data_IF_375120312349
#
_entry.id   IF_375120312349
#
_cell.length_a   1.000
_cell.length_b   1.000
_cell.length_c   1.000
_cell.angle_alpha   90.00
_cell.angle_beta   90.00
_cell.angle_gamma   90.00
#
_symmetry.space_group_name_H-M   'P 1'
#
loop_
_entity.id
_entity.type
_entity.pdbx_description
1 polymer ?
#
# COMPACT_ATOMS: atom_id res chain seq x y z
N UNK A 1 -9.46 1.89 4.89
CA UNK A 1 -8.94 2.98 5.00
C UNK A 1 -9.87 3.59 3.80
N UNK A 2 -10.49 4.90 4.92
CA UNK A 2 -11.56 5.44 4.09
C UNK A 2 -10.83 6.71 3.00
N UNK A 3 -11.15 7.11 2.10
CA UNK A 3 -11.32 8.02 1.38
C UNK A 3 -11.06 9.61 1.76
N UNK A 4 -12.24 9.46 2.38
CA UNK A 4 -13.08 10.71 2.97
C UNK A 4 -12.69 11.20 4.66
N UNK A 5 -12.00 10.69 5.14
CA UNK A 5 -11.10 11.67 6.12
C UNK A 5 -9.51 11.02 6.61
N UNK A 6 -8.82 11.80 6.68
CA UNK A 6 -7.47 11.47 7.39
C UNK A 6 -7.60 10.82 8.44
N UNK A 7 -6.83 9.10 8.50
CA UNK A 7 -6.47 8.74 9.91
C UNK A 7 -6.46 9.87 10.91
N UNK A 8 -6.99 10.43 11.74
CA UNK A 8 -7.10 11.31 12.61
C UNK A 8 -5.13 11.48 13.61
N UNK A 9 -5.24 10.42 13.58
CA UNK A 9 -3.90 9.89 14.24
C UNK A 9 -2.53 10.30 13.16
N UNK A 10 -2.94 9.60 12.19
CA UNK A 10 -1.52 9.85 10.95
C UNK A 10 -1.58 11.57 10.33
N UNK A 11 -2.59 12.13 10.46
CA UNK A 11 -2.82 13.76 10.57
C UNK A 11 -1.70 14.25 11.17
N UNK A 12 -1.75 13.98 12.60
CA UNK A 12 -1.34 14.35 13.85
C UNK A 12 0.05 14.26 14.16
N UNK A 13 0.32 12.99 12.97
CA UNK A 13 2.06 12.07 13.01
C UNK A 13 2.63 13.28 11.87
N UNK A 14 2.30 13.38 10.69
CA UNK A 14 2.72 14.27 9.57
C UNK A 14 2.61 15.59 9.73
N UNK A 15 1.81 16.50 10.81
CA UNK A 15 1.90 17.02 11.20
C UNK A 15 2.98 17.95 12.54
N UNK A 16 3.23 16.86 12.96
CA UNK A 16 3.99 16.71 14.24
C UNK A 16 5.75 16.48 13.66
N UNK A 17 5.60 15.95 12.57
CA UNK A 17 6.72 15.44 11.51
C UNK A 17 7.62 14.18 12.70
N UNK A 18 7.23 13.30 12.73
CA UNK A 18 7.59 12.32 14.13
C UNK A 18 7.49 11.16 13.37
N UNK A 19 9.18 10.64 13.47
CA UNK A 19 9.35 9.67 12.75
C UNK A 19 9.34 8.36 13.16
N UNK A 20 9.21 8.01 14.62
CA UNK A 20 8.89 7.10 15.39
C UNK A 20 7.19 7.07 15.22
N UNK A 21 6.28 7.51 15.49
CA UNK A 21 4.87 7.90 15.52
C UNK A 21 4.51 7.29 13.55
N UNK A 22 5.46 7.44 12.82
CA UNK A 22 5.33 7.26 11.19
C UNK A 22 5.49 6.19 11.43
N UNK A 23 6.76 5.70 11.71
CA UNK A 23 7.35 4.26 11.61
C UNK A 23 6.40 3.24 12.57
N UNK A 24 6.00 3.70 13.28
CA UNK A 24 4.82 2.71 13.77
C UNK A 24 3.31 2.44 13.14
N UNK A 25 2.81 3.43 13.11
CA UNK A 25 2.04 3.28 11.92
C UNK A 25 2.14 2.43 10.20
N UNK A 26 2.90 3.05 9.86
CA UNK A 26 3.84 2.09 8.83
C UNK A 26 3.26 0.31 9.04
N UNK A 27 4.42 0.05 9.76
CA UNK A 27 4.51 -1.19 10.00
C UNK A 27 3.40 -2.12 10.23
N UNK A 28 2.11 -0.86 11.22
CA UNK A 28 0.93 -1.55 11.32
C UNK A 28 0.27 -1.66 10.05
N UNK A 29 0.22 -0.60 9.54
CA UNK A 29 -0.34 -0.73 7.91
C UNK A 29 0.20 -2.43 7.15
N UNK A 30 1.61 -2.43 7.20
CA UNK A 30 2.24 -3.87 6.52
C UNK A 30 1.30 -4.79 7.19
N UNK A 31 1.27 -5.12 8.35
CA UNK A 31 0.65 -6.03 9.20
C UNK A 31 -0.84 -6.49 8.65
N UNK A 32 -1.86 -5.45 7.24
CA UNK A 32 -2.41 -5.92 6.79
C UNK A 32 -2.40 -7.06 5.46
N UNK A 33 -1.69 -7.17 5.26
CA UNK A 33 -0.75 -7.64 3.81
C UNK A 33 -1.01 -9.17 3.98
N UNK A 34 -1.67 -9.81 3.18
CA UNK A 34 -1.61 -11.18 3.11
C UNK A 34 -2.61 -12.05 3.91
N UNK A 35 -3.49 -11.51 4.10
CA UNK A 35 -5.03 -11.94 5.49
C UNK A 35 -5.86 -10.77 5.28
N UNK A 36 -7.26 -11.29 5.80
CA UNK A 36 -8.48 -10.33 6.38
C UNK A 36 -7.50 -9.63 6.66
N UNK A 37 -8.18 -7.85 6.35
CA UNK A 37 -8.36 -6.86 7.77
C UNK A 37 -9.03 -7.41 8.84
N UNK A 38 -9.84 -7.61 9.12
CA UNK A 38 -10.29 -8.00 10.42
C UNK A 38 -9.92 -9.11 11.11
N UNK A 39 -8.67 -10.73 10.39
CA UNK A 39 -7.65 -11.11 11.20
C UNK A 39 -6.28 -10.27 11.55
N UNK A 40 -6.24 -9.03 10.72
CA UNK A 40 -4.87 -8.70 10.72
C UNK A 40 -5.48 -7.45 12.35
N UNK A 41 -6.55 -6.97 12.47
CA UNK A 41 -7.18 -6.05 13.39
C UNK A 41 -6.56 -6.73 14.57
N UNK A 42 -7.78 -8.10 14.72
CA UNK A 42 -7.97 -8.86 15.99
C UNK A 42 -6.30 -9.20 16.60
N UNK A 43 -5.49 -9.53 15.51
CA UNK A 43 -3.89 -10.07 15.91
C UNK A 43 -3.56 -8.90 16.79
N UNK A 44 -3.57 -7.50 16.21
CA UNK A 44 -3.06 -6.49 16.77
C UNK A 44 -3.98 -5.63 17.88
N UNK A 45 -4.51 -6.44 18.21
CA UNK A 45 -5.51 -5.75 19.16
C UNK A 45 -5.58 -6.37 20.37
N UNK A 46 -4.64 -7.94 20.19
CA UNK A 46 -4.86 -8.73 21.09
C UNK A 46 -3.43 -9.01 21.46
N UNK A 47 -2.48 -8.41 20.92
CA UNK A 47 -1.11 -8.34 21.13
C UNK A 47 -0.19 -7.37 21.14
N UNK A 48 -0.72 -6.29 20.77
CA UNK A 48 0.25 -5.43 20.39
C UNK A 48 0.82 -5.40 18.74
N UNK A 49 2.05 -4.35 18.68
CA UNK A 49 2.89 -4.16 17.52
C UNK A 49 4.27 -3.96 17.84
N UNK A 50 5.21 -4.14 17.56
CA UNK A 50 6.60 -3.69 17.56
C UNK A 50 6.87 -2.15 17.65
N UNK A 51 7.11 -1.58 18.10
CA UNK A 51 7.59 -0.10 18.08
C UNK A 51 8.89 0.82 17.65
N UNK A 52 8.88 1.62 17.17
CA UNK A 52 10.49 2.00 17.01
C UNK A 52 11.35 2.08 17.68
N UNK A 53 10.36 2.71 19.39
CA UNK A 53 11.48 2.65 20.68
C UNK A 53 12.15 1.24 20.75
N UNK A 54 11.38 0.32 20.52
CA UNK A 54 11.86 -1.09 21.16
C UNK A 54 12.52 -2.01 20.12
N UNK A 55 12.58 -1.99 18.93
CA UNK A 55 13.36 -2.16 17.59
C UNK A 55 14.59 -1.36 18.02
N UNK A 56 14.78 0.08 18.25
CA UNK A 56 15.99 0.82 18.35
C UNK A 56 16.62 0.13 19.76
N UNK A 57 16.17 -0.24 20.40
CA UNK A 57 17.21 -0.65 21.89
C UNK A 57 17.39 -1.91 21.13
N UNK A 58 16.72 -3.24 20.65
CA UNK A 58 17.34 -4.13 20.25
C UNK A 58 18.41 -4.08 19.21
N UNK A 59 18.50 -3.22 18.62
CA UNK A 59 19.51 -3.30 17.76
C UNK A 59 20.87 -2.18 18.02
N UNK A 60 20.76 -1.72 19.01
CA UNK A 60 21.80 -0.85 19.31
C UNK A 60 23.21 -1.22 19.64
N UNK A 61 23.25 -2.35 20.26
CA UNK A 61 24.33 -3.36 19.79
C UNK A 61 24.14 -5.21 19.54
N UNK A 62 23.75 -5.14 18.17
CA UNK A 62 23.35 -6.47 18.04
C UNK A 62 24.29 -7.41 17.87
N UNK A 63 23.87 -8.65 18.48
CA UNK A 63 25.31 -10.07 18.20
C UNK A 63 25.59 -10.10 17.08
N UNK A 64 24.20 -10.06 16.12
CA UNK A 64 23.95 -10.34 14.51
C UNK A 64 24.44 -9.60 13.66
N UNK A 65 25.67 -9.66 13.09
CA UNK A 65 26.14 -8.53 11.96
C UNK A 65 25.23 -8.29 10.80
N UNK A 66 24.37 -8.92 11.02
CA UNK A 66 23.45 -8.39 9.80
C UNK A 66 22.27 -7.54 10.15
N UNK A 67 22.35 -7.20 11.55
CA UNK A 67 21.62 -6.08 11.66
C UNK A 67 22.42 -4.73 11.68
N UNK A 68 23.19 -4.89 11.48
CA UNK A 68 24.62 -3.81 11.68
C UNK A 68 24.00 -2.88 10.76
N UNK A 69 23.28 -2.78 9.66
CA UNK A 69 23.37 -2.22 8.64
C UNK A 69 21.64 -2.53 7.22
N UNK A 70 20.94 -1.49 6.65
CA UNK A 70 19.92 -2.12 6.09
C UNK A 70 20.29 -3.15 4.90
N UNK A 71 21.43 -2.66 4.23
CA UNK A 71 22.24 -3.81 3.44
C UNK A 71 22.64 -4.98 3.72
N UNK A 72 22.73 -5.69 4.68
CA UNK A 72 23.71 -6.34 5.50
C UNK A 72 22.27 -7.56 5.98
N UNK A 73 20.94 -6.55 6.24
CA UNK A 73 20.07 -6.99 7.16
C UNK A 73 19.24 -8.59 5.58
N UNK A 74 19.69 -7.88 4.38
CA UNK A 74 18.96 -8.28 3.24
C UNK A 74 19.11 -9.99 3.16
N UNK A 75 20.20 -10.47 3.46
CA UNK A 75 20.47 -11.65 3.77
C UNK A 75 20.03 -12.33 5.02
N UNK A 76 18.91 -12.14 5.94
CA UNK A 76 18.77 -12.12 7.23
C UNK A 76 17.93 -14.14 6.50
N UNK A 77 16.53 -13.72 6.20
CA UNK A 77 15.81 -15.24 5.55
C UNK A 77 15.71 -15.90 7.02
N UNK A 78 15.08 -15.02 8.14
CA UNK A 78 14.17 -15.82 9.40
C UNK A 78 13.38 -16.82 8.91
N UNK A 79 13.25 -17.90 9.78
CA UNK A 79 12.07 -18.57 9.60
C UNK A 79 11.56 -18.76 10.84
N UNK A 80 10.55 -18.45 11.57
CA UNK A 80 9.63 -18.78 12.16
C UNK A 80 9.57 -20.09 12.93
N UNK A 81 8.83 -20.59 11.96
CA UNK A 81 8.25 -22.22 12.13
C UNK A 81 9.57 -23.59 11.88
N UNK A 82 10.28 -23.03 11.37
CA UNK A 82 11.61 -23.78 11.60
C UNK A 82 12.87 -22.98 12.62
N UNK A 83 12.65 -21.99 12.75
CA UNK A 83 13.65 -21.20 13.59
C UNK A 83 14.83 -21.24 13.10
N UNK A 84 15.27 -20.86 12.37
CA UNK A 84 16.44 -21.17 11.51
C UNK A 84 16.74 -19.89 10.99
N UNK A 85 17.65 -19.40 10.38
CA UNK A 85 18.17 -18.23 9.26
C UNK A 85 19.07 -18.65 8.76
N UNK A 86 19.51 -17.76 7.90
CA UNK A 86 21.05 -16.91 7.46
C UNK A 86 22.32 -17.28 8.48
N UNK A 87 21.87 -16.99 9.59
CA UNK A 87 23.03 -16.85 10.51
C UNK A 87 23.02 -17.35 11.34
N UNK A 88 22.86 -19.22 11.65
CA UNK A 88 22.41 -19.84 12.68
C UNK A 88 23.02 -19.50 14.16
N UNK A 89 24.55 -19.02 14.21
CA UNK A 89 25.14 -19.24 15.30
C UNK A 89 25.11 -18.15 15.99
N UNK A 90 24.08 -16.84 15.74
CA UNK A 90 23.64 -16.00 16.58
C UNK A 90 21.91 -15.78 16.83
N UNK A 91 21.26 -17.23 16.59
CA UNK A 91 19.73 -17.47 16.28
C UNK A 91 19.32 -16.79 18.21
N UNK A 92 19.94 -17.59 18.71
CA UNK A 92 19.78 -17.45 20.28
C UNK A 92 19.46 -16.28 21.05
N UNK A 93 20.66 -14.81 20.66
CA UNK A 93 20.49 -13.67 21.08
C UNK A 93 19.97 -13.01 19.69
N UNK A 94 20.02 -13.02 18.78
CA UNK A 94 19.00 -12.39 18.05
C UNK A 94 17.72 -11.72 18.58
N UNK A 95 17.45 -10.89 18.01
CA UNK A 95 15.96 -9.95 18.86
C UNK A 95 15.27 -9.80 17.47
N UNK A 96 15.41 -10.53 16.37
CA UNK A 96 14.15 -10.65 15.35
C UNK A 96 13.22 -11.71 15.87
N UNK A 97 13.33 -13.05 16.22
CA UNK A 97 12.73 -13.52 16.58
C UNK A 97 11.72 -13.38 18.00
N UNK A 98 12.35 -11.82 18.66
CA UNK A 98 11.53 -11.95 19.84
C UNK A 98 10.43 -10.87 19.77
N UNK A 99 10.34 -10.20 18.66
CA UNK A 99 9.20 -9.15 18.09
C UNK A 99 8.30 -10.32 17.89
N UNK A 100 6.81 -9.67 18.46
CA UNK A 100 6.21 -9.76 19.22
C UNK A 100 4.76 -10.23 17.58
N UNK A 101 5.26 -9.74 16.19
CA UNK A 101 4.42 -10.09 15.10
C UNK A 101 3.91 -11.34 14.76
N UNK A 102 2.49 -11.28 14.12
CA UNK A 102 2.25 -12.62 14.15
C UNK A 102 2.92 -14.11 13.20
N UNK A 103 3.90 -13.51 12.75
CA UNK A 103 4.82 -14.48 11.66
C UNK A 103 6.01 -13.91 11.25
N UNK A 104 7.28 -15.03 10.89
CA UNK A 104 8.26 -14.74 10.94
C UNK A 104 9.05 -13.55 10.09
N UNK A 105 8.06 -13.70 8.98
CA UNK A 105 7.99 -12.68 7.72
C UNK A 105 7.90 -11.37 8.16
N UNK A 106 6.77 -10.38 9.15
CA UNK A 106 6.70 -9.72 9.45
C UNK A 106 7.65 -9.35 10.23
N UNK A 107 8.18 -9.99 11.48
CA UNK A 107 9.34 -9.59 12.66
C UNK A 107 10.51 -9.56 11.43
N UNK A 108 10.69 -9.82 9.91
CA UNK A 108 11.54 -9.66 9.14
C UNK A 108 11.26 -8.14 8.51
N UNK A 109 9.92 -7.77 8.38
CA UNK A 109 10.02 -6.97 7.27
C UNK A 109 9.63 -5.48 8.34
N UNK A 110 9.30 -5.55 9.81
CA UNK A 110 9.64 -4.54 10.63
C UNK A 110 11.38 -4.12 11.11
N UNK A 111 12.03 -5.23 11.19
CA UNK A 111 13.45 -4.71 11.33
C UNK A 111 14.11 -4.21 10.00
N UNK A 112 13.81 -5.00 8.56
CA UNK A 112 14.48 -4.23 7.35
C UNK A 112 13.53 -3.16 7.46
N UNK A 113 12.51 -2.66 7.82
CA UNK A 113 11.78 -1.48 7.43
C UNK A 113 12.79 -0.40 8.31
N UNK A 114 12.75 -0.76 9.53
CA UNK A 114 13.37 0.11 10.93
C UNK A 114 15.16 0.61 10.35
N UNK A 115 15.67 -0.53 9.68
CA UNK A 115 17.21 -0.50 9.13
C UNK A 115 16.79 0.37 7.79
N UNK A 116 16.00 0.43 7.27
CA UNK A 116 15.69 1.31 6.29
C UNK A 116 15.78 2.67 6.71
N UNK A 117 14.98 3.27 7.46
CA UNK A 117 14.68 4.58 8.06
C UNK A 117 15.56 4.96 8.70
N UNK A 118 16.39 4.08 9.87
CA UNK A 118 17.81 4.36 9.88
C UNK A 118 18.93 4.85 9.51
N UNK A 119 19.05 3.63 8.20
CA UNK A 119 20.59 4.09 7.45
C UNK A 119 20.48 4.45 6.10
N UNK A 120 19.19 4.09 6.06
CA UNK A 120 18.80 5.08 4.32
C UNK A 120 18.14 6.74 4.60
N UNK A 121 17.24 6.63 5.27
CA UNK A 121 16.87 7.78 5.56
C UNK A 121 17.31 8.93 6.83
N UNK A 122 18.50 7.87 7.31
CA UNK A 122 19.24 8.88 8.67
C UNK A 122 18.15 8.95 10.01
N UNK A 123 17.49 8.27 9.80
CA UNK A 123 16.49 8.23 11.12
C UNK A 123 15.69 9.52 11.20
N UNK A 124 15.26 10.24 9.67
CA UNK A 124 14.46 11.31 9.19
C UNK A 124 13.85 11.04 8.03
N UNK A 125 12.25 9.86 8.39
CA UNK A 125 11.34 9.79 7.19
C UNK A 125 10.79 10.90 6.73
N UNK A 126 10.65 12.34 7.30
CA UNK A 126 9.94 12.82 6.53
C UNK A 126 10.84 13.96 5.59
N UNK A 127 11.92 14.13 6.24
CA UNK A 127 13.54 15.11 5.32
C UNK A 127 13.66 13.92 4.28
N UNK A 128 13.61 12.75 4.48
CA UNK A 128 13.58 11.61 2.93
C UNK A 128 12.74 11.65 2.29
N UNK A 129 11.74 11.79 2.62
CA UNK A 129 10.30 12.14 1.46
C UNK A 129 10.42 13.51 0.59
N UNK A 130 11.12 14.39 1.70
CA UNK A 130 11.20 15.59 1.08
C UNK A 130 11.88 15.51 0.04
N UNK A 131 13.03 15.33 0.15
CA UNK A 131 14.58 14.72 -0.57
C UNK A 131 13.70 14.29 -1.90
N UNK A 132 13.29 13.16 -1.66
CA UNK A 132 12.51 12.21 -2.79
C UNK A 132 11.97 13.06 -3.62
N UNK A 133 10.95 13.55 -3.18
CA UNK A 133 9.91 14.46 -3.82
C UNK A 133 10.63 15.51 -4.50
N UNK A 134 11.38 16.36 -3.71
CA UNK A 134 12.46 17.58 -4.52
C UNK A 134 12.87 17.01 -5.58
N UNK A 135 13.98 15.86 -5.62
CA UNK A 135 14.56 15.39 -6.43
C UNK A 135 13.70 14.48 -7.40
N UNK A 136 12.49 14.16 -7.88
CA UNK A 136 12.09 14.14 -8.83
C UNK A 136 11.47 14.80 -9.64
N UNK A 137 11.38 16.25 -9.19
CA UNK A 137 11.09 18.10 -9.89
C UNK A 137 9.36 17.44 -10.39
N UNK A 138 9.79 18.28 -11.32
CA UNK A 138 8.09 18.41 -12.40
C UNK A 138 7.98 17.26 -13.06
N UNK A 139 8.74 16.51 -13.06
CA UNK A 139 8.71 15.34 -14.14
C UNK A 139 7.47 14.00 -14.20
N UNK A 140 6.41 14.49 -13.35
CA UNK A 140 4.83 14.14 -12.97
C UNK A 140 5.21 12.90 -12.07
N UNK A 141 3.77 12.56 -11.96
CA UNK A 141 3.25 12.27 -10.59
C UNK A 141 4.03 10.18 -10.94
N UNK A 142 4.47 10.03 -12.08
CA UNK A 142 4.97 8.82 -12.41
C UNK A 142 6.26 8.48 -11.51
N UNK A 143 6.88 9.57 -11.96
CA UNK A 143 8.71 9.63 -11.36
C UNK A 143 8.55 9.94 -10.10
N UNK A 144 7.53 10.68 -9.21
CA UNK A 144 7.46 10.85 -7.42
C UNK A 144 6.69 10.04 -7.26
N UNK A 145 6.34 8.85 -7.70
CA UNK A 145 5.33 7.63 -6.93
C UNK A 145 7.12 6.74 -7.36
N UNK A 146 8.10 6.55 -8.05
CA UNK A 146 9.07 5.84 -8.48
C UNK A 146 10.27 6.11 -7.36
N UNK A 147 10.32 7.50 -7.12
CA UNK A 147 11.32 8.30 -6.28
C UNK A 147 11.27 7.42 -4.81
N UNK A 148 9.78 7.31 -4.80
CA UNK A 148 9.60 6.47 -3.05
C UNK A 148 9.24 5.04 -2.86
N UNK A 149 8.56 4.48 -3.55
CA UNK A 149 8.46 3.23 -4.21
C UNK A 149 9.78 2.19 -4.55
N UNK A 150 10.56 2.90 -5.21
CA UNK A 150 12.00 1.84 -6.30
C UNK A 150 12.69 2.04 -4.79
N UNK A 151 13.06 2.85 -4.21
CA UNK A 151 14.12 2.63 -3.01
C UNK A 151 13.29 1.59 -1.23
N UNK A 152 12.26 2.01 -1.50
CA UNK A 152 11.73 1.37 -0.22
C UNK A 152 10.77 -0.42 -0.81
N UNK A 153 11.20 -0.65 -2.38
CA UNK A 153 10.81 -1.66 -2.45
C UNK A 153 12.01 -2.93 -1.93
N UNK A 154 13.04 -2.64 -1.35
CA UNK A 154 13.89 -3.60 -0.88
C UNK A 154 13.65 -3.47 0.73
N UNK A 155 12.43 -2.92 1.23
CA UNK A 155 12.00 -3.39 2.85
C UNK A 155 11.80 -5.10 2.54
N UNK A 156 12.02 -5.53 3.20
CA UNK A 156 11.34 -7.34 3.05
C UNK A 156 10.08 -7.78 3.38
N UNK A 157 9.67 -8.24 2.06
CA UNK A 157 8.28 -8.42 2.37
C UNK A 157 6.99 -7.72 1.94
N UNK A 158 7.28 -6.46 1.74
CA UNK A 158 6.24 -5.21 1.57
C UNK A 158 6.61 -4.99 -0.13
N UNK A 159 5.13 -5.42 -0.82
CA UNK A 159 4.77 -5.09 -1.82
C UNK A 159 4.57 -3.81 -2.62
N UNK A 160 4.84 -3.60 -4.04
CA UNK A 160 4.93 -2.04 -4.16
C UNK A 160 3.14 -1.81 -4.29
N UNK A 161 2.29 -2.57 -4.47
CA UNK A 161 1.26 -2.35 -3.78
C UNK A 161 1.41 -1.43 -2.31
N UNK A 162 1.65 -2.28 -1.35
CA UNK A 162 1.25 -2.34 -0.50
C UNK A 162 2.22 -1.20 0.35
N UNK A 163 3.08 -0.91 -0.53
CA UNK A 163 3.91 0.67 -0.59
C UNK A 163 2.95 1.81 -0.46
N UNK A 164 2.78 1.60 -1.88
CA UNK A 164 1.67 2.45 -2.81
C UNK A 164 1.15 3.40 -2.13
N UNK A 165 0.18 1.98 -1.62
CA UNK A 165 -0.75 2.49 -0.47
C UNK A 165 -0.54 2.88 0.37
N UNK A 166 0.23 2.93 1.59
CA UNK A 166 0.57 3.16 2.45
C UNK A 166 1.09 4.65 2.47
N UNK A 167 2.15 4.88 1.89
CA UNK A 167 2.82 6.17 1.31
C UNK A 167 1.37 7.04 0.56
N UNK A 168 0.63 6.48 -0.32
CA UNK A 168 -0.33 7.25 -0.60
C UNK A 168 -1.35 7.80 0.62
N UNK A 169 -1.66 7.32 1.43
CA UNK A 169 -1.97 7.83 3.10
C UNK A 169 -1.02 8.55 3.88
N UNK A 170 0.00 8.60 3.96
CA UNK A 170 0.95 9.48 4.05
C UNK A 170 0.65 10.60 3.88
N UNK A 171 1.06 10.85 2.61
CA UNK A 171 1.05 12.05 1.71
C UNK A 171 -0.09 12.72 1.91
N UNK A 172 -0.98 12.13 1.83
CA UNK A 172 -2.52 12.83 1.70
C UNK A 172 -2.92 13.20 3.32
N UNK A 173 -2.10 12.89 4.33
CA UNK A 173 -2.97 13.28 5.56
C UNK A 173 -2.16 14.16 5.96
N UNK A 174 -1.95 15.19 5.33
CA UNK A 174 -2.42 16.92 5.98
C UNK A 174 -1.65 17.77 5.18
N UNK A 175 -2.77 18.42 4.41
CA UNK A 175 -3.11 18.89 2.68
C UNK A 175 -2.83 19.94 2.89
N UNK A 176 -2.81 20.72 3.99
CA UNK A 176 -2.69 21.82 4.61
C UNK A 176 -1.27 22.59 4.79
N UNK A 177 -0.78 21.66 5.66
CA UNK A 177 1.13 21.37 5.94
C UNK A 177 1.50 20.98 4.57
N UNK A 178 1.13 20.34 4.01
CA UNK A 178 1.64 19.64 2.90
C UNK A 178 1.50 19.14 1.63
N UNK A 179 0.72 20.75 1.07
CA UNK A 179 0.19 20.66 -0.12
C UNK A 179 0.57 19.78 -1.07
N UNK A 180 2.20 20.13 -1.30
CA UNK A 180 2.99 19.15 -2.62
C UNK A 180 2.59 17.37 -2.19
N UNK A 181 2.96 17.37 -0.87
CA UNK A 181 2.85 15.88 -0.62
C UNK A 181 1.12 15.40 -0.89
N UNK A 182 0.31 16.16 -0.92
CA UNK A 182 -1.21 15.53 -0.99
C UNK A 182 -1.47 15.48 -2.66
N UNK A 183 -0.93 16.77 -3.59
CA UNK A 183 -0.94 16.36 -4.73
C UNK A 183 0.00 15.33 -5.13
N UNK A 184 1.10 14.49 -5.21
CA UNK A 184 1.64 13.13 -5.48
C UNK A 184 0.74 12.11 -4.57
N UNK A 185 0.43 11.88 -3.34
CA UNK A 185 -0.53 11.36 -2.92
C UNK A 185 -1.67 10.94 -3.52
N UNK A 186 -2.13 12.11 -4.02
CA UNK A 186 -3.71 12.15 -4.58
C UNK A 186 -3.88 11.33 -5.87
N UNK A 187 -2.31 11.37 -6.56
CA UNK A 187 -2.71 10.63 -7.76
C UNK A 187 -1.67 9.16 -7.80
N UNK A 188 -1.35 8.59 -6.75
CA UNK A 188 -1.28 7.39 -6.11
C UNK A 188 -1.68 6.41 -6.18
N UNK A 189 -1.99 5.70 -7.77
CA UNK A 189 -3.04 4.92 -7.77
C UNK A 189 -2.43 3.05 -7.29
N UNK A 190 -3.40 2.39 -7.08
CA UNK A 190 -3.10 1.14 -6.90
C UNK A 190 -4.22 0.25 -7.40
N UNK A 191 -3.92 -0.11 -8.95
CA UNK A 191 -4.46 -1.48 -9.56
C UNK A 191 -4.31 -3.02 -8.71
N UNK A 192 -5.76 -3.20 -8.12
CA UNK A 192 -6.05 -4.94 -7.83
C UNK A 192 -6.51 -5.36 -8.80
N UNK A 193 -6.73 -6.57 -8.41
CA UNK A 193 -7.43 -7.57 -9.04
C UNK A 193 -9.17 -7.37 -8.85
N UNK A 194 -9.13 -6.80 -7.51
CA UNK A 194 -10.72 -5.89 -7.72
C UNK A 194 -10.83 -4.73 -8.91
N UNK A 195 -10.18 -4.16 -8.70
CA UNK A 195 -10.23 -2.75 -9.41
C UNK A 195 -10.43 -3.31 -11.28
N UNK A 196 -9.03 -4.19 -11.75
CA UNK A 196 -9.11 -4.80 -12.73
C UNK A 196 -10.03 -5.58 -13.08
N UNK A 197 -10.35 -6.55 -12.28
CA UNK A 197 -11.71 -7.23 -13.07
C UNK A 197 -12.85 -6.71 -13.07
N UNK A 198 -13.30 -5.44 -12.28
CA UNK A 198 -13.89 -4.69 -12.65
C UNK A 198 -14.19 -4.12 -14.21
N UNK A 199 -13.20 -3.95 -14.06
CA UNK A 199 -12.99 -3.04 -15.69
C UNK A 199 -13.00 -4.10 -16.84
N UNK A 200 -12.52 -5.44 -16.34
CA UNK A 200 -13.09 -6.18 -17.74
C UNK A 200 -14.19 -6.44 -17.54
N UNK A 201 -14.89 -7.15 -16.59
CA UNK A 201 -16.26 -7.59 -16.45
C UNK A 201 -17.15 -6.89 -16.85
N UNK A 202 -17.29 -4.89 -16.71
CA UNK A 202 -18.07 -3.89 -17.38
C UNK A 202 -17.59 -4.23 -18.51
N UNK A 203 -16.53 -4.40 -19.15
CA UNK A 203 -16.09 -4.22 -20.86
C UNK A 203 -15.41 -2.91 -21.30
N UNK A 204 -15.46 -2.12 -19.92
CA UNK A 204 -14.38 -0.69 -20.70
C UNK A 204 -13.26 -1.23 -21.40
N UNK A 205 -12.10 -2.32 -20.22
CA UNK A 205 -11.22 -2.52 -21.58
C UNK A 205 -10.95 -2.92 -22.95
N UNK A 206 -12.03 -3.48 -23.17
CA UNK A 206 -12.59 -3.79 -24.55
C UNK A 206 -12.94 -2.88 -25.25
N UNK A 207 -14.00 -2.10 -25.00
CA UNK A 207 -14.45 -1.02 -25.43
C UNK A 207 -13.52 0.22 -26.05
N UNK A 208 -12.42 0.18 -25.05
CA UNK A 208 -11.19 1.08 -25.25
C UNK A 208 -10.22 0.38 -25.94
N UNK A 209 -10.21 -0.62 -26.44
CA UNK A 209 -8.84 -1.39 -27.16
C UNK A 209 -7.77 -1.59 -25.99
N UNK A 210 -8.18 -1.65 -24.71
CA UNK A 210 -6.91 -1.92 -23.85
C UNK A 210 -6.72 -3.16 -22.86
N UNK A 211 -7.32 -4.27 -23.57
CA UNK A 211 -7.12 -5.71 -22.95
C UNK A 211 -5.76 -6.26 -22.73
N UNK A 212 -5.64 -6.35 -21.18
CA UNK A 212 -4.93 -7.19 -21.07
C UNK A 212 -4.68 -8.37 -19.90
N UNK A 213 -4.71 -9.35 -19.49
CA UNK A 213 -4.33 -9.58 -18.50
C UNK A 213 -4.05 -8.91 -16.82
N UNK A 214 -4.63 -9.70 -15.89
CA UNK A 214 -3.77 -8.52 -14.67
C UNK A 214 -2.33 -8.94 -14.51
N UNK A 215 -1.84 -7.67 -13.92
CA UNK A 215 -0.18 -7.73 -13.61
C UNK A 215 0.61 -6.72 -13.99
N UNK A 216 1.26 -6.49 -14.43
CA UNK A 216 2.21 -5.20 -14.38
C UNK A 216 1.82 -3.98 -15.49
N UNK A 217 1.17 -4.47 -16.66
CA UNK A 217 0.06 -4.31 -17.63
C UNK A 217 -0.80 -3.35 -17.17
N UNK A 218 -1.05 -3.61 -16.03
CA UNK A 218 -2.19 -3.06 -15.23
C UNK A 218 -1.66 -1.29 -15.46
N UNK A 219 -0.33 -1.08 -15.34
CA UNK A 219 0.27 0.34 -15.00
C UNK A 219 1.14 0.57 -16.78
N UNK A 220 1.11 -0.23 -17.59
CA UNK A 220 1.66 -0.09 -18.86
C UNK A 220 1.25 1.37 -19.58
N UNK A 221 1.16 1.93 -20.72
CA UNK A 221 0.01 2.74 -21.69
C UNK A 221 -1.08 1.54 -22.15
N UNK A 222 -1.80 2.54 -21.95
CA UNK A 222 -2.97 1.37 -22.71
C UNK A 222 -3.76 0.24 -21.60
N UNK A 223 -3.44 0.73 -19.67
CA UNK A 223 -3.70 -0.15 -18.86
C UNK A 223 -4.60 0.32 -18.07
N UNK A 224 -4.89 -0.22 -17.16
CA UNK A 224 -6.18 -0.04 -16.19
C UNK A 224 -5.58 1.32 -15.44
N UNK A 225 -4.40 1.90 -15.31
CA UNK A 225 -3.94 2.72 -14.54
C UNK A 225 -4.71 4.15 -15.16
N UNK A 226 -4.58 3.82 -16.70
CA UNK A 226 -4.54 5.14 -17.89
C UNK A 226 -6.23 5.49 -17.69
N UNK A 227 -7.14 4.13 -17.80
CA UNK A 227 -8.35 4.18 -17.27
C UNK A 227 -8.87 4.85 -16.14
N UNK A 228 -8.45 4.43 -15.41
CA UNK A 228 -8.70 5.40 -14.03
C UNK A 228 -8.56 7.13 -14.25
N UNK A 229 -6.96 7.30 -14.88
CA UNK A 229 -6.73 8.82 -15.17
C UNK A 229 -7.59 9.39 -15.86
N UNK A 230 -7.97 8.77 -16.91
CA UNK A 230 -8.88 9.10 -18.33
C UNK A 230 -10.30 9.68 -17.35
N UNK A 231 -10.79 9.10 -16.70
CA UNK A 231 -12.16 8.99 -15.98
C UNK A 231 -12.09 10.09 -14.82
N UNK A 232 -10.96 10.13 -14.25
CA UNK A 232 -10.99 11.17 -13.09
C UNK A 232 -10.58 12.47 -14.03
N UNK A 233 -10.12 12.63 -15.32
CA UNK A 233 -9.86 13.70 -15.54
C UNK A 233 -11.56 14.32 -16.02
N UNK A 234 -12.33 13.53 -16.01
CA UNK A 234 -13.85 13.95 -16.80
C UNK A 234 -14.64 14.16 -15.31
N UNK A 235 -14.26 13.88 -13.93
CA UNK A 235 -14.67 13.96 -13.01
C UNK A 235 -14.34 15.19 -12.07
N UNK A 236 -15.12 16.16 -11.84
CA UNK A 236 -14.79 17.33 -11.15
C UNK A 236 -14.96 16.61 -9.42
N UNK A 237 -13.57 16.35 -8.91
CA UNK A 237 -13.83 15.47 -7.39
C UNK A 237 -14.43 16.72 -6.78
N UNK A 238 -14.40 18.13 -7.05
CA UNK A 238 -14.73 18.89 -5.70
C UNK A 238 -16.13 18.99 -5.28
N UNK A 239 -17.13 18.65 -6.55
CA UNK A 239 -18.74 17.91 -6.58
C UNK A 239 -19.03 17.39 -4.81
N UNK A 240 -17.60 16.45 -4.48
CA UNK A 240 -18.21 15.37 -3.31
C UNK A 240 -17.11 15.86 -1.97
N UNK A 241 -16.49 16.52 -2.03
CA UNK A 241 -15.21 17.22 -1.49
C UNK A 241 -15.07 18.57 -1.72
N UNK A 242 -14.89 19.79 -1.12
CA UNK A 242 -14.79 20.82 -1.87
C UNK A 242 -12.98 21.49 -1.97
N UNK A 243 -12.68 20.21 -0.58
CA UNK A 243 -11.42 20.50 -0.38
C UNK A 243 -10.38 19.25 -1.47
N UNK A 244 -11.08 18.68 -1.72
CA UNK A 244 -10.23 17.56 -2.82
C UNK A 244 -10.32 18.37 -4.06
N UNK A 245 -8.50 17.84 -4.57
CA UNK A 245 -8.43 18.25 -6.08
C UNK A 245 -9.27 17.87 -7.22
N UNK A 246 -9.64 19.02 -7.83
CA UNK A 246 -10.47 18.46 -9.27
C UNK A 246 -10.36 18.05 -10.22
N UNK A 247 -8.89 17.13 -10.35
CA UNK A 247 -8.40 15.50 -10.83
C UNK A 247 -8.01 14.88 -9.84
N UNK A 248 -8.49 13.68 -9.53
CA UNK A 248 -8.39 13.05 -8.31
C UNK A 248 -8.71 11.11 -8.62
N UNK A 249 -7.32 10.55 -8.90
CA UNK A 249 -7.74 9.25 -9.76
C UNK A 249 -7.50 8.52 -8.48
N UNK A 250 -6.45 9.08 -7.16
CA UNK A 250 -7.10 7.80 -6.47
C UNK A 250 -8.30 7.82 -5.62
N UNK A 251 -9.64 8.78 -5.63
CA UNK A 251 -10.81 9.13 -5.53
C UNK A 251 -11.28 8.10 -6.07
N UNK A 252 -11.00 8.00 -7.64
CA UNK A 252 -12.07 7.02 -8.90
C UNK A 252 -11.77 5.38 -8.26
N UNK A 253 -10.16 5.14 -8.22
CA UNK A 253 -9.69 3.72 -7.78
C UNK A 253 -10.45 3.82 -6.26
N UNK A 254 -10.95 4.42 -5.30
CA UNK A 254 -11.23 4.06 -4.27
C UNK A 254 -12.49 3.39 -4.02
N UNK A 255 -12.97 4.34 -4.58
CA UNK A 255 -14.65 4.25 -4.76
C UNK A 255 -14.84 3.54 -5.91
N UNK A 256 -14.17 2.39 -6.71
CA UNK A 256 -14.13 1.39 -7.61
C UNK A 256 -13.84 0.40 -6.63
N UNK A 257 -12.49 0.20 -6.02
CA UNK A 257 -12.34 -0.51 -5.07
C UNK A 257 -13.44 -1.07 -4.06
N UNK A 258 -13.65 0.34 -3.40
CA UNK A 258 -15.25 0.05 -2.73
C UNK A 258 -16.09 -0.89 -3.09
N UNK A 259 -16.64 -0.03 -4.06
CA UNK A 259 -17.70 -0.63 -4.75
C UNK A 259 -17.64 -2.34 -4.83
N UNK A 260 -16.44 -2.96 -5.26
CA UNK A 260 -16.04 -4.50 -5.36
C UNK A 260 -15.90 -4.99 -4.06
N UNK A 261 -15.24 -4.62 -3.05
CA UNK A 261 -14.16 -4.88 -1.80
C UNK A 261 -15.52 -5.77 -1.01
N UNK A 262 -15.33 -6.78 -0.06
CA UNK A 262 -16.42 -7.71 0.38
C UNK A 262 -16.33 -6.62 1.69
N UNK A 263 -15.60 -5.88 2.55
CA UNK A 263 -15.91 -4.87 3.36
C UNK A 263 -16.28 -3.31 3.51
N UNK A 264 -16.09 -3.53 1.76
CA UNK A 264 -17.08 -2.63 1.06
C UNK A 264 -18.58 -2.48 0.91
N UNK A 265 -19.10 -2.19 -0.13
CA UNK A 265 -20.34 -2.18 -1.08
C UNK A 265 -20.27 -3.78 -1.37
N UNK A 266 -19.71 -4.52 -1.10
CA UNK A 266 -19.43 -6.16 -1.48
C UNK A 266 -20.06 -6.53 -2.48
N UNK A 267 -20.45 -5.90 -4.47
CA UNK A 267 -21.24 -5.51 -5.50
C UNK A 267 -20.64 -6.81 -6.30
N UNK A 268 -19.42 -6.06 -7.09
CA UNK A 268 -18.62 -6.41 -8.47
C UNK A 268 -17.74 -7.36 -8.01
N UNK A 269 -18.32 -8.69 -7.24
CA UNK A 269 -16.40 -9.56 -6.53
C UNK A 269 -17.20 -10.98 -6.98
N UNK A 270 -16.08 -11.60 -6.75
CA UNK A 270 -16.25 -13.46 -6.33
C UNK A 270 -17.30 -14.04 -5.20
N UNK A 271 -17.55 -13.18 -4.35
CA UNK A 271 -18.69 -13.34 -3.78
C UNK A 271 -20.01 -13.45 -3.96
N UNK A 272 -20.37 -12.25 -4.69
CA UNK A 272 -21.50 -12.40 -5.70
C UNK A 272 -21.62 -13.18 -7.01
N UNK A 273 -20.16 -13.35 -7.84
CA UNK A 273 -20.85 -13.40 -8.97
C UNK A 273 -19.89 -14.64 -9.56
N UNK A 274 -20.52 -15.71 -10.13
CA UNK A 274 -19.81 -16.60 -10.64
C UNK A 274 -18.63 -16.32 -11.85
N UNK A 275 -17.40 -16.16 -11.98
CA UNK A 275 -16.72 -15.86 -13.03
C UNK A 275 -16.54 -16.84 -14.05
N UNK A 276 -17.24 -17.43 -14.04
CA UNK A 276 -17.93 -18.80 -15.49
C UNK A 276 -18.24 -18.32 -16.50
N UNK A 277 -19.42 -17.50 -15.62
CA UNK A 277 -20.46 -17.16 -16.77
C UNK A 277 -20.85 -15.44 -16.53
N UNK A 278 -21.65 -15.18 -17.69
CA UNK A 278 -22.19 -13.77 -17.56
C UNK A 278 -22.69 -13.15 -16.41
N UNK A 279 -22.62 -12.19 -15.95
CA UNK A 279 -23.26 -11.87 -14.72
C UNK A 279 -24.65 -11.50 -14.62
N UNK A 280 -25.84 -12.09 -13.31
CA UNK A 280 -27.45 -12.10 -13.15
C UNK A 280 -27.19 -10.76 -12.20
N UNK A 281 -26.53 -10.35 -11.66
CA UNK A 281 -26.81 -9.68 -10.14
C UNK A 281 -27.78 -8.08 -11.05
N UNK A 282 -28.84 -8.19 -11.01
CA UNK A 282 -29.59 -6.72 -11.42
C UNK A 282 -29.85 -6.23 -10.68
N UNK A 283 -29.59 -5.93 -9.58
CA UNK A 283 -29.48 -4.92 -8.52
C UNK A 283 -27.98 -4.15 -8.28
N UNK A 284 -27.29 -4.80 -9.19
CA UNK A 284 -25.74 -3.76 -9.61
C UNK A 284 -26.34 -2.20 -10.50
N UNK A 285 -25.45 -0.97 -9.75
CA UNK A 285 -25.91 0.22 -10.47
C UNK A 285 -25.43 0.14 -11.75
N UNK A 286 -24.68 -0.53 -12.15
CA UNK A 286 -24.53 0.08 -13.69
C UNK A 286 -24.16 -1.69 -14.50
N UNK A 287 -25.75 -2.19 -13.74
CA UNK A 287 -25.83 -3.62 -14.47
C UNK A 287 -25.99 -3.02 -16.12
N UNK A 288 -27.16 -2.17 -16.43
CA UNK A 288 -27.70 -1.89 -17.58
C UNK A 288 -26.68 -1.29 -18.77
N UNK A 289 -25.42 -0.78 -18.50
CA UNK A 289 -24.37 -0.33 -18.94
C UNK A 289 -23.16 -1.60 -19.01
N UNK A 290 -23.48 -2.15 -18.42
CA UNK A 290 -22.29 -3.08 -18.17
C UNK A 290 -22.11 -4.24 -19.63
N UNK A 291 -21.02 -4.68 -20.02
CA UNK A 291 -21.08 -6.10 -20.58
C UNK A 291 -21.17 -7.37 -20.38
N UNK A 292 -21.20 -7.10 -18.62
CA UNK A 292 -21.53 -8.62 -17.91
C UNK A 292 -20.19 -9.72 -18.50
N UNK A 293 -19.27 -9.69 -18.60
CA UNK A 293 -18.36 -10.60 -19.08
C UNK A 293 -17.59 -11.32 -18.15
N UNK A 294 -17.74 -12.96 -18.86
CA UNK A 294 -17.32 -13.90 -17.68
C UNK A 294 -15.23 -13.49 -17.98
N UNK A 295 -14.58 -13.82 -16.44
CA UNK A 295 -13.53 -13.67 -16.18
C UNK A 295 -12.59 -14.81 -16.66
N UNK A 296 -13.42 -16.12 -16.27
CA UNK A 296 -13.29 -17.17 -16.87
C UNK A 296 -13.41 -18.11 -17.55
N UNK A 297 -12.78 -18.01 -18.70
CA UNK A 297 -13.07 -19.18 -19.99
C UNK A 297 -13.37 -20.37 -19.51
N UNK A 298 -14.32 -21.09 -19.87
CA UNK A 298 -14.58 -22.48 -19.61
C UNK A 298 -13.32 -23.32 -20.26
#
# INVERSE_FOLDING_TARGET
>A
MSVSSPDPDLHQIVRARRTPPLFDWMVETFSFQGISDRVAASYLHAHGGITWHEISQMVRDPACPLLDSYWTYESCRYDKTRRTCSHPRYIRRCPVPKAPLRNGHLNQTAFSFFLFVRDVADSDLFGWIDDQLSAAGELGYGSAQEALVGPTRHVFGVSDKVLTMTLSSVLMADREARPDWYAVGSAMIVVDRLVHNFLVRTGILAQLGMVHPYGPRCYAAGGCAEVLRRVSAQIDAHQFDPDFPADFPRFVQHALWHYCAADGLNVCNGNNIDDRKSCDLSSCIVHSNCAKKALKLQ
#
